data_IF_703391760158
#
_entry.id   IF_703391760158
#
_cell.length_a   1.000
_cell.length_b   1.000
_cell.length_c   1.000
_cell.angle_alpha   90.00
_cell.angle_beta   90.00
_cell.angle_gamma   90.00
#
_symmetry.space_group_name_H-M   'P 1'
#
loop_
_entity.id
_entity.type
_entity.pdbx_description
1 polymer ?
#
# COMPACT_ATOMS: atom_id res chain seq x y z
N UNK A 1 -12.16 -14.06 15.37
CA UNK A 1 -12.98 -12.72 15.38
C UNK A 1 -12.27 -11.52 13.81
N UNK A 2 -11.24 -12.62 13.02
CA UNK A 2 -11.18 -11.88 11.77
C UNK A 2 -11.72 -12.23 10.40
N UNK A 3 -12.73 -13.48 10.27
CA UNK A 3 -13.26 -14.31 9.31
C UNK A 3 -13.75 -13.82 8.39
N UNK A 4 -14.67 -12.32 8.53
CA UNK A 4 -15.47 -11.54 7.71
C UNK A 4 -15.05 -10.31 7.86
N UNK A 5 -13.87 -10.00 7.68
CA UNK A 5 -13.70 -8.61 7.57
C UNK A 5 -13.76 -7.68 6.15
N UNK A 6 -13.22 -8.74 5.41
CA UNK A 6 -13.21 -8.19 3.80
C UNK A 6 -14.70 -8.48 3.53
N UNK A 7 -15.62 -9.36 3.83
CA UNK A 7 -16.62 -9.37 3.48
C UNK A 7 -17.66 -7.98 4.50
N UNK A 8 -17.50 -7.78 5.14
CA UNK A 8 -18.17 -6.36 5.54
C UNK A 8 -17.64 -5.61 5.35
N UNK A 9 -16.45 -4.96 4.78
CA UNK A 9 -15.92 -3.84 4.82
C UNK A 9 -16.05 -3.40 2.69
N UNK A 10 -15.93 -4.73 2.04
CA UNK A 10 -15.96 -4.81 0.42
C UNK A 10 -17.16 -5.93 0.18
N UNK A 11 -18.01 -6.31 0.81
CA UNK A 11 -19.40 -6.76 0.30
C UNK A 11 -19.18 -8.22 -0.17
N UNK A 12 -18.18 -8.81 -0.31
CA UNK A 12 -18.04 -9.82 -1.54
C UNK A 12 -17.84 -11.34 -0.35
N UNK A 13 -19.00 -12.16 -0.47
CA UNK A 13 -19.07 -13.61 0.08
C UNK A 13 -18.75 -14.58 0.23
N UNK A 14 -17.74 -14.57 -0.69
CA UNK A 14 -17.16 -15.89 -1.10
C UNK A 14 -15.53 -15.76 -1.16
N UNK A 15 -14.62 -14.72 -1.73
CA UNK A 15 -13.50 -15.08 -1.79
C UNK A 15 -12.97 -14.89 -0.47
N UNK A 16 -12.39 -15.98 -0.09
CA UNK A 16 -11.37 -16.62 1.03
C UNK A 16 -10.50 -15.75 0.94
N UNK A 17 -9.99 -15.78 -0.23
CA UNK A 17 -8.37 -15.28 -0.57
C UNK A 17 -8.08 -13.38 -0.54
N UNK A 18 -9.41 -12.80 -0.44
CA UNK A 18 -9.36 -11.77 -0.25
C UNK A 18 -9.20 -11.25 1.09
N UNK A 19 -10.13 -11.78 1.81
CA UNK A 19 -10.42 -12.22 3.52
C UNK A 19 -8.50 -12.19 3.76
N UNK A 20 -7.70 -13.38 3.28
CA UNK A 20 -6.75 -13.33 3.67
C UNK A 20 -6.18 -12.56 3.87
N UNK A 21 -6.15 -12.54 2.52
CA UNK A 21 -4.92 -10.85 1.72
C UNK A 21 -5.05 -9.39 2.42
N UNK A 22 -6.37 -9.28 2.89
CA UNK A 22 -6.87 -8.03 3.81
C UNK A 22 -6.28 -8.09 4.89
N UNK A 23 -6.73 -9.49 5.38
CA UNK A 23 -6.35 -9.70 7.09
C UNK A 23 -4.61 -9.42 7.30
N UNK A 24 -4.17 -10.07 6.62
CA UNK A 24 -2.54 -10.26 6.65
C UNK A 24 -1.67 -9.33 6.48
N UNK A 25 -2.52 -8.00 5.53
CA UNK A 25 -2.01 -6.63 5.38
C UNK A 25 -2.11 -5.92 6.38
N UNK A 26 -3.72 -5.64 7.28
CA UNK A 26 -3.77 -5.09 8.21
C UNK A 26 -3.23 -5.85 9.27
N UNK A 27 -2.59 -7.08 9.44
CA UNK A 27 -1.61 -7.13 10.59
C UNK A 27 -0.26 -6.76 10.63
N UNK A 28 0.30 -6.87 9.44
CA UNK A 28 1.50 -6.21 8.97
C UNK A 28 1.58 -4.56 9.26
N UNK A 29 0.39 -4.08 8.83
CA UNK A 29 0.24 -2.55 9.74
C UNK A 29 0.50 -2.41 10.43
N UNK A 30 -0.22 -3.21 11.11
CA UNK A 30 -0.44 -2.83 13.29
C UNK A 30 1.18 -3.37 13.24
N UNK A 31 1.99 -4.35 12.91
CA UNK A 31 3.71 -5.01 13.15
C UNK A 31 4.20 -3.64 12.71
N UNK A 32 4.23 -2.69 11.94
CA UNK A 32 5.00 -1.30 11.23
C UNK A 32 5.19 -1.14 12.04
N UNK A 33 3.45 -0.81 12.99
CA UNK A 33 3.46 0.49 13.60
C UNK A 33 4.02 0.12 15.31
N UNK A 34 3.81 -0.74 15.45
CA UNK A 34 4.52 -1.86 17.22
C UNK A 34 6.45 -1.98 16.93
N UNK A 35 6.67 -2.03 15.87
CA UNK A 35 7.82 -2.85 15.34
C UNK A 35 8.13 -2.26 14.43
N UNK A 36 8.76 -0.92 14.02
CA UNK A 36 8.93 -0.13 12.96
C UNK A 36 10.67 -0.84 12.21
N UNK A 37 10.54 -1.27 10.90
CA UNK A 37 11.56 -1.75 9.97
C UNK A 37 11.42 -3.49 9.92
N UNK A 38 10.16 -3.85 10.72
CA UNK A 38 9.69 -5.34 10.79
C UNK A 38 9.59 -5.68 8.87
N UNK A 39 9.70 -6.95 8.50
CA UNK A 39 10.08 -7.00 6.95
C UNK A 39 8.58 -7.38 6.35
N UNK A 40 8.02 -6.24 5.56
CA UNK A 40 6.84 -6.75 4.61
C UNK A 40 6.71 -6.24 3.17
N UNK A 41 6.91 -7.81 2.36
CA UNK A 41 7.16 -7.56 1.43
C UNK A 41 6.06 -7.43 0.49
N UNK A 42 4.34 -6.79 0.66
CA UNK A 42 2.98 -7.31 0.03
C UNK A 42 2.80 -5.91 -0.12
N UNK A 43 2.02 -4.83 -1.19
CA UNK A 43 1.40 -4.10 -1.36
C UNK A 43 0.32 -4.56 -1.08
N UNK A 44 -0.72 -4.10 -0.53
CA UNK A 44 -2.74 -4.44 -0.94
C UNK A 44 -2.87 -3.74 -2.18
N UNK A 45 -3.16 -4.15 -3.28
CA UNK A 45 -4.43 -3.44 -4.21
C UNK A 45 -5.46 -3.74 -4.13
N UNK A 46 -6.37 -2.80 -4.15
CA UNK A 46 -7.73 -2.87 -4.08
C UNK A 46 -8.12 -2.58 -5.49
N UNK A 47 -8.65 -3.77 -6.08
CA UNK A 47 -9.18 -3.35 -7.57
C UNK A 47 -10.63 -3.46 -7.98
N UNK A 48 -11.28 -2.10 -8.45
CA UNK A 48 -12.93 -2.05 -9.28
C UNK A 48 -12.87 -0.68 -9.53
N UNK A 49 -14.26 -0.45 -9.41
CA UNK A 49 -15.23 0.59 -10.65
C UNK A 49 -14.72 2.01 -9.50
N UNK A 50 -14.38 2.96 -10.63
CA UNK A 50 -14.33 4.17 -9.93
C UNK A 50 -15.41 4.56 -8.94
N UNK A 51 -15.28 5.54 -7.98
CA UNK A 51 -16.34 5.97 -7.11
C UNK A 51 -17.06 4.94 -6.31
N UNK A 52 -16.29 3.47 -6.12
CA UNK A 52 -16.33 2.62 -5.18
C UNK A 52 -15.77 2.95 -3.67
N UNK A 53 -15.40 3.99 -3.68
CA UNK A 53 -14.87 4.48 -2.07
C UNK A 53 -13.35 3.79 -1.56
N UNK A 54 -12.17 3.50 -2.71
CA UNK A 54 -11.09 2.89 -2.30
C UNK A 54 -10.24 3.20 -2.25
N UNK A 55 -10.27 4.82 -2.16
CA UNK A 55 -9.34 5.80 -1.52
C UNK A 55 -10.00 6.40 0.00
N UNK A 56 -11.28 6.62 -0.25
CA UNK A 56 -12.55 6.93 1.35
C UNK A 56 -11.71 5.52 2.04
N UNK A 57 -11.90 4.77 1.70
CA UNK A 57 -11.43 2.79 2.95
C UNK A 57 -10.01 3.56 3.49
N UNK A 58 -9.31 3.60 2.65
CA UNK A 58 -7.54 3.89 3.04
C UNK A 58 -7.60 5.20 3.74
N UNK A 59 -8.00 6.41 3.21
CA UNK A 59 -8.05 7.45 4.12
C UNK A 59 -9.11 7.24 5.56
N UNK A 60 -9.81 6.73 5.50
CA UNK A 60 -10.63 6.16 7.02
C UNK A 60 -10.22 5.72 8.23
N UNK A 61 -9.28 4.08 7.38
CA UNK A 61 -8.25 3.05 8.06
C UNK A 61 -7.61 3.50 8.78
N UNK A 62 -6.67 4.85 7.80
CA UNK A 62 -5.38 5.58 8.60
C UNK A 62 -5.41 6.84 9.07
N UNK A 63 -6.62 7.45 8.86
CA UNK A 63 -7.11 8.84 9.19
C UNK A 63 -5.97 9.99 9.10
N UNK A 64 -5.29 10.73 10.07
CA UNK A 64 -4.13 11.86 10.09
C UNK A 64 -2.84 11.08 8.77
N UNK A 65 -2.85 9.95 9.32
CA UNK A 65 -1.77 8.87 9.00
C UNK A 65 -1.51 8.83 7.34
N UNK A 66 -2.64 8.80 6.96
CA UNK A 66 -2.74 8.29 5.26
C UNK A 66 -2.20 9.54 4.58
N UNK A 67 -1.31 8.99 3.28
CA UNK A 67 -0.69 9.93 2.64
C UNK A 67 -0.74 9.17 0.84
N UNK A 68 -0.49 10.16 0.13
CA UNK A 68 -0.33 9.48 -1.20
C UNK A 68 1.13 10.43 -2.02
N UNK A 69 1.66 9.21 -2.10
CA UNK A 69 2.81 8.83 -2.88
C UNK A 69 2.73 9.21 -4.58
N UNK A 70 2.99 10.29 -5.54
CA UNK A 70 2.90 9.99 -7.07
C UNK A 70 4.29 10.46 -7.34
N UNK A 71 4.32 9.42 -8.43
CA UNK A 71 5.34 8.74 -9.85
C UNK A 71 6.22 10.48 -9.50
N UNK A 72 5.53 11.33 -9.65
CA UNK A 72 6.24 12.69 -10.06
C UNK A 72 7.04 13.33 -9.22
N UNK A 73 7.00 13.08 -7.96
CA UNK A 73 7.27 13.21 -7.03
C UNK A 73 9.07 12.98 -6.68
N UNK A 74 10.16 14.07 -6.95
CA UNK A 74 11.46 14.10 -6.81
C UNK A 74 11.92 13.03 -5.27
N UNK A 75 13.09 12.20 -5.73
CA UNK A 75 13.35 11.26 -3.87
C UNK A 75 13.35 12.05 -2.80
N UNK A 76 13.34 13.81 -2.86
CA UNK A 76 13.25 14.23 -1.69
C UNK A 76 11.78 14.63 -1.00
N UNK A 77 10.80 14.30 -1.64
CA UNK A 77 9.76 14.73 -1.44
C UNK A 77 9.19 13.68 -0.73
N UNK A 78 9.56 12.53 -1.23
CA UNK A 78 8.77 10.84 -1.16
C UNK A 78 9.76 10.76 0.72
N UNK A 79 10.87 11.26 0.44
CA UNK A 79 11.54 11.02 1.77
C UNK A 79 11.05 12.24 3.03
N UNK A 80 10.05 12.99 2.51
CA UNK A 80 9.68 14.12 3.20
C UNK A 80 8.43 13.28 3.76
N UNK A 81 7.63 12.67 3.30
CA UNK A 81 6.63 12.27 3.38
C UNK A 81 6.56 10.45 4.10
N UNK A 82 7.26 9.76 3.78
CA UNK A 82 7.62 8.43 4.35
C UNK A 82 7.14 8.41 5.66
N UNK A 83 8.21 9.22 6.37
CA UNK A 83 8.20 9.94 7.79
C UNK A 83 7.01 9.76 8.48
N UNK A 84 5.91 10.98 7.88
CA UNK A 84 4.75 11.25 8.31
C UNK A 84 3.46 9.96 8.28
N UNK A 85 3.67 9.20 6.94
CA UNK A 85 2.55 8.02 7.03
C UNK A 85 2.58 6.52 7.38
N UNK A 86 1.27 6.16 8.37
CA UNK A 86 1.65 4.92 7.99
C UNK A 86 0.76 4.36 7.64
N UNK A 87 0.06 4.65 6.31
CA UNK A 87 -0.63 4.26 5.33
C UNK A 87 -0.65 5.17 4.38
N UNK A 88 0.17 4.11 3.22
CA UNK A 88 0.93 4.66 1.82
C UNK A 88 0.07 4.42 1.14
N UNK A 89 -1.05 5.04 0.13
CA UNK A 89 -1.32 4.87 -1.11
C UNK A 89 -0.30 5.56 -2.33
N UNK A 90 -0.26 4.21 -3.00
CA UNK A 90 0.92 4.18 -4.57
C UNK A 90 -0.50 5.05 -5.40
N UNK A 91 0.49 6.35 -5.77
CA UNK A 91 -0.55 7.19 -6.49
C UNK A 91 -1.07 6.30 -7.72
N UNK A 92 -1.43 7.10 -8.76
CA UNK A 92 -1.79 6.93 -10.27
C UNK A 92 -0.20 6.78 -11.01
N UNK A 93 0.37 5.34 -10.92
CA UNK A 93 1.39 5.07 -12.08
C UNK A 93 0.75 4.46 -13.20
N UNK A 94 0.00 5.51 -13.82
CA UNK A 94 -0.67 4.83 -15.13
C UNK A 94 -0.11 4.54 -16.42
N UNK A 95 1.14 5.77 -16.25
CA UNK A 95 1.87 5.72 -17.52
C UNK A 95 3.36 5.11 -17.85
N UNK A 96 3.94 4.73 -16.52
CA UNK A 96 5.45 4.45 -16.48
C UNK A 96 5.84 3.21 -15.75
N UNK A 97 4.94 2.26 -16.04
CA UNK A 97 6.03 0.74 -15.95
C UNK A 97 6.24 -0.01 -17.24
N UNK A 98 7.82 0.42 -17.53
CA UNK A 98 9.07 0.53 -17.92
C UNK A 98 9.32 -1.17 -17.30
N UNK A 99 9.59 -2.14 -17.47
CA UNK A 99 10.41 -3.13 -16.44
C UNK A 99 11.07 -2.97 -15.40
N UNK A 100 11.92 -1.64 -15.89
CA UNK A 100 12.70 -1.05 -14.94
C UNK A 100 12.33 -0.44 -13.57
N UNK A 101 10.87 -0.06 -13.65
CA UNK A 101 10.03 0.86 -12.72
C UNK A 101 9.22 -0.45 -11.62
N UNK A 102 8.48 -1.69 -12.15
CA UNK A 102 8.16 -2.55 -11.13
C UNK A 102 9.72 -3.34 -10.08
N UNK A 103 10.69 -3.13 -10.93
CA UNK A 103 12.10 -3.74 -10.43
C UNK A 103 12.07 -2.61 -9.04
N UNK A 104 12.11 -1.65 -9.65
CA UNK A 104 12.81 -0.70 -8.66
C UNK A 104 11.21 -0.33 -7.15
N UNK A 105 9.67 -0.57 -7.46
CA UNK A 105 9.20 -0.77 -6.89
C UNK A 105 9.10 -1.86 -5.98
N UNK A 106 9.65 -2.82 -6.76
CA UNK A 106 9.58 -3.81 -5.60
C UNK A 106 10.76 -3.39 -4.41
N UNK A 107 11.51 -3.55 -5.06
CA UNK A 107 12.75 -2.94 -4.18
C UNK A 107 12.06 -2.17 -3.13
N UNK A 108 12.06 -0.93 -3.16
CA UNK A 108 11.12 -0.08 -2.70
C UNK A 108 10.09 -0.60 -1.48
N UNK A 109 9.41 -1.52 -2.08
CA UNK A 109 8.33 -2.27 -0.67
C UNK A 109 9.02 -2.90 0.28
N UNK A 110 10.35 -4.03 -0.38
CA UNK A 110 11.35 -4.77 0.56
C UNK A 110 11.67 -3.85 1.46
N UNK A 111 12.04 -2.88 1.36
CA UNK A 111 13.19 -1.55 2.33
C UNK A 111 12.07 -1.92 3.61
N UNK A 112 13.25 -1.76 4.41
CA UNK A 112 13.06 -2.22 5.71
C UNK A 112 13.66 -1.06 6.70
N UNK A 113 13.82 -0.17 6.07
CA UNK A 113 14.65 1.20 6.35
C UNK A 113 14.95 2.14 5.33
N UNK A 114 14.21 3.78 5.87
CA UNK A 114 13.80 4.91 4.65
C UNK A 114 15.61 5.10 5.15
N UNK A 115 16.01 5.19 3.70
CA UNK A 115 17.37 5.96 3.71
C UNK A 115 17.15 7.72 3.55
N UNK A 116 17.33 8.40 4.00
CA UNK A 116 17.84 9.77 4.29
C UNK A 116 18.87 10.00 3.92
N UNK A 117 19.38 9.90 2.21
CA UNK A 117 20.77 10.34 2.02
C UNK A 117 20.98 11.83 2.59
N UNK A 118 20.40 13.06 2.07
CA UNK A 118 21.04 14.33 2.08
C UNK A 118 19.93 15.87 2.66
N UNK A 119 19.32 15.64 3.29
CA UNK A 119 18.69 16.68 4.14
C UNK A 119 18.71 16.94 6.05
N UNK A 120 19.66 15.81 6.48
CA UNK A 120 19.93 16.69 7.65
C UNK A 120 20.79 17.17 8.05
N UNK A 121 22.00 17.57 8.04
CA UNK A 121 23.61 18.19 8.13
C UNK A 121 23.63 17.62 9.43
N UNK A 122 22.46 17.40 10.76
CA UNK A 122 22.99 17.14 11.88
C UNK A 122 22.43 15.23 11.47
N UNK A 123 23.53 14.63 12.18
CA UNK A 123 23.63 13.29 12.53
C UNK A 123 22.89 12.42 12.94
N UNK A 124 22.38 11.37 12.32
CA UNK A 124 21.52 10.25 13.10
C UNK A 124 20.83 9.05 12.17
N UNK A 125 21.31 7.81 12.44
CA UNK A 125 20.04 6.75 12.14
C UNK A 125 19.34 6.03 11.10
N UNK A 126 19.55 5.23 9.90
CA UNK A 126 18.65 5.40 9.03
C UNK A 126 16.72 5.25 10.10
N UNK A 127 15.95 5.54 9.88
CA UNK A 127 14.66 5.59 10.50
C UNK A 127 14.13 4.17 9.69
N UNK A 128 13.63 3.38 10.68
CA UNK A 128 13.30 2.26 10.40
C UNK A 128 11.54 2.34 9.91
N UNK A 129 11.54 1.61 8.70
CA UNK A 129 10.08 1.62 8.20
C UNK A 129 8.98 1.88 8.88
N UNK A 130 8.11 2.13 9.18
CA UNK A 130 6.81 1.84 9.75
C UNK A 130 5.31 1.90 8.84
N UNK A 131 5.71 2.44 7.91
CA UNK A 131 4.15 2.69 7.30
C UNK A 131 4.16 1.33 5.92
N UNK A 132 2.70 1.11 5.51
CA UNK A 132 1.88 0.09 4.39
C UNK A 132 1.68 0.72 3.49
N UNK A 133 2.06 0.22 2.14
CA UNK A 133 1.54 0.59 1.24
C UNK A 133 0.54 -0.62 0.44
N UNK A 134 -0.53 0.21 0.13
CA UNK A 134 -1.65 0.20 -0.55
C UNK A 134 -1.68 0.85 -2.18
N UNK A 135 -2.22 0.16 -3.36
CA UNK A 135 -2.44 0.83 -4.40
C UNK A 135 -4.56 1.07 -4.77
N UNK A 136 -4.66 1.33 -5.57
CA UNK A 136 -6.62 1.41 -6.15
C UNK A 136 -6.17 1.45 -7.32
N UNK A 137 -7.02 0.62 -8.08
CA UNK A 137 -6.57 0.28 -9.64
C UNK A 137 -8.29 0.04 -9.79
N UNK A 138 -8.80 0.33 -11.26
CA UNK A 138 -10.12 -0.13 -11.98
C UNK A 138 -9.36 -0.76 -13.11
N UNK A 139 -8.08 -0.96 -12.96
CA UNK A 139 -7.70 -1.92 -14.54
C UNK A 139 -7.37 -3.23 -14.07
N UNK A 140 -7.92 -4.58 -14.95
CA UNK A 140 -7.56 -6.04 -14.59
C UNK A 140 -5.88 -5.75 -15.24
N UNK A 141 -5.29 -5.57 -16.12
CA UNK A 141 -3.72 -5.21 -16.65
C UNK A 141 -3.16 -4.64 -16.70
N UNK A 142 -3.20 -4.11 -14.64
CA UNK A 142 -2.33 -3.06 -14.17
C UNK A 142 -0.73 -3.82 -13.70
N UNK A 143 -0.77 -4.84 -14.22
CA UNK A 143 0.78 -5.96 -13.91
C UNK A 143 0.89 -6.91 -14.87
N UNK A 144 1.97 -6.34 -15.78
CA UNK A 144 2.82 -6.93 -16.53
C UNK A 144 4.03 -7.74 -16.04
N UNK A 145 3.95 -8.64 -15.36
CA UNK A 145 5.20 -9.02 -14.74
C UNK A 145 5.33 -10.51 -14.89
N UNK A 146 5.94 -10.88 -15.42
CA UNK A 146 5.96 -12.75 -15.82
C UNK A 146 6.65 -13.11 -14.27
N UNK A 147 7.78 -12.30 -13.66
CA UNK A 147 8.35 -13.06 -12.31
C UNK A 147 7.33 -13.08 -11.37
N UNK A 148 5.71 -13.31 -11.48
CA UNK A 148 4.98 -13.41 -10.37
C UNK A 148 4.82 -12.15 -9.12
N UNK A 149 3.14 -11.40 -9.31
CA UNK A 149 2.51 -10.07 -8.79
C UNK A 149 2.99 -10.81 -7.12
N UNK A 150 3.49 -11.64 -6.77
CA UNK A 150 3.44 -12.18 -5.25
C UNK A 150 3.46 -11.28 -4.15
N UNK A 151 3.75 -10.14 -4.54
CA UNK A 151 4.07 -8.62 -3.39
C UNK A 151 2.98 -8.08 -3.83
N UNK A 152 2.08 -8.22 -4.74
CA UNK A 152 0.66 -7.34 -4.93
C UNK A 152 -1.01 -8.05 -4.71
N UNK A 153 -1.13 -7.77 -3.62
CA UNK A 153 -2.45 -8.61 -3.09
C UNK A 153 -3.05 -8.04 -3.34
N UNK A 154 -4.22 -8.38 -4.35
CA UNK A 154 -5.40 -7.76 -5.06
C UNK A 154 -6.56 -8.67 -5.09
N UNK A 155 -7.26 -7.61 -4.39
CA UNK A 155 -8.49 -7.77 -3.30
C UNK A 155 -9.28 -6.64 -4.46
N UNK A 156 -10.53 -7.24 -5.20
CA UNK A 156 -11.36 -7.29 -5.80
C UNK A 156 -13.26 -6.58 -5.27
N UNK A 157 -13.37 -5.64 -5.90
CA UNK A 157 -14.71 -4.77 -4.69
C UNK A 157 -15.60 -4.22 -6.01
N UNK A 158 -16.07 -4.82 -6.96
CA UNK A 158 -16.32 -4.76 -8.66
C UNK A 158 -18.27 -4.16 -8.08
N UNK A 159 -18.37 -4.68 -6.93
CA UNK A 159 -20.13 -4.80 -6.84
C UNK A 159 -20.67 -3.93 -5.70
N UNK A 160 -19.87 -3.36 -4.70
CA UNK A 160 -20.07 -3.20 -3.32
C UNK A 160 -19.47 -1.80 -3.19
N UNK A 161 -20.43 -0.60 -2.91
CA UNK A 161 -19.62 0.57 -2.00
C UNK A 161 -18.72 0.17 -0.56
N UNK A 162 -17.66 0.58 -0.54
CA UNK A 162 -17.03 0.30 0.59
C UNK A 162 -17.76 1.14 1.69
N UNK A 163 -18.31 0.11 2.52
CA UNK A 163 -19.68 1.21 3.85
C UNK A 163 -18.04 1.52 4.81
N UNK A 164 -17.95 3.15 4.91
CA UNK A 164 -17.13 3.56 5.84
C UNK A 164 -17.98 4.29 6.49
N UNK A 165 -18.08 4.11 7.83
CA UNK A 165 -18.87 4.46 8.27
C UNK A 165 -18.51 5.98 8.86
#
# INVERSE_FOLDING_TARGET
MFQSLAKTLFGDSQDQMAQVKLSRWLIGAVARALDPGCQMDTALVIRGRQGVGKTTFLGALFGKYFRTLHSSKNDTEQQRILPQAWGCKLGEIEATFRTKDISALKAFLTETKNSFRDMCKDLGAPRLRHCVFARTTNETAFLNDPTGSRRFWIVDVDNYKILVG
#
